data_IF_782609015478
#
_entry.id   IF_782609015478
#
_cell.length_a   1.000
_cell.length_b   1.000
_cell.length_c   1.000
_cell.angle_alpha   90.00
_cell.angle_beta   90.00
_cell.angle_gamma   90.00
#
_symmetry.space_group_name_H-M   'P 1'
#
loop_
_entity.id
_entity.type
_entity.pdbx_description
1 polymer ?
#
# COMPACT_ATOMS: atom_id res chain seq x y z
N UNK A 1 94.51 -31.70 -93.14
CA UNK A 1 93.53 -30.38 -93.29
C UNK A 1 92.78 -30.44 -91.73
N UNK A 2 93.26 -29.81 -90.88
CA UNK A 2 93.07 -28.39 -90.52
C UNK A 2 91.60 -28.87 -89.40
N UNK A 3 91.89 -28.95 -88.70
CA UNK A 3 91.32 -27.45 -86.93
C UNK A 3 90.32 -26.81 -87.30
N UNK A 4 89.12 -27.15 -86.11
CA UNK A 4 89.54 -26.45 -84.97
C UNK A 4 88.37 -26.71 -84.01
N UNK A 5 89.06 -27.10 -82.77
CA UNK A 5 87.86 -27.01 -81.87
C UNK A 5 87.42 -25.57 -81.72
N UNK A 6 86.30 -25.25 -80.61
CA UNK A 6 86.07 -23.67 -80.21
C UNK A 6 84.99 -24.09 -79.04
N UNK A 7 85.00 -24.52 -77.98
CA UNK A 7 85.35 -23.51 -77.05
C UNK A 7 82.98 -23.24 -76.17
N UNK A 8 82.98 -23.29 -74.85
CA UNK A 8 82.04 -22.80 -74.04
C UNK A 8 82.90 -21.14 -73.82
N UNK A 9 81.87 -20.30 -74.19
CA UNK A 9 81.85 -18.64 -74.11
C UNK A 9 80.92 -18.38 -72.80
N UNK A 10 80.59 -17.88 -71.66
CA UNK A 10 79.54 -17.44 -71.28
C UNK A 10 79.81 -16.09 -71.90
N UNK A 11 78.44 -15.84 -72.12
CA UNK A 11 77.69 -14.34 -72.06
C UNK A 11 77.40 -13.82 -70.88
N UNK A 12 78.25 -12.78 -70.72
CA UNK A 12 77.89 -11.96 -70.22
C UNK A 12 77.23 -10.64 -70.55
N UNK A 13 75.80 -11.04 -70.47
CA UNK A 13 74.68 -10.34 -70.89
C UNK A 13 74.20 -8.63 -70.91
N UNK A 14 75.25 -7.80 -72.05
CA UNK A 14 75.44 -6.40 -71.51
C UNK A 14 74.10 -5.81 -71.55
N UNK A 15 73.83 -4.83 -70.80
CA UNK A 15 72.46 -3.93 -70.57
C UNK A 15 72.08 -3.62 -72.30
N UNK A 16 71.40 -4.15 -72.86
CA UNK A 16 70.16 -4.13 -74.44
C UNK A 16 69.92 -2.57 -73.51
N UNK A 17 69.71 -1.68 -74.12
CA UNK A 17 69.43 -0.45 -73.93
C UNK A 17 67.92 -0.48 -75.28
N UNK A 18 67.15 -1.10 -74.38
CA UNK A 18 65.46 -1.48 -75.44
C UNK A 18 65.17 -0.02 -75.49
N UNK A 19 65.36 0.74 -77.03
CA UNK A 19 64.52 1.66 -77.11
C UNK A 19 63.11 1.48 -77.34
N UNK A 20 61.86 1.77 -76.70
CA UNK A 20 60.59 1.51 -76.18
C UNK A 20 60.00 2.61 -77.36
N UNK A 21 58.83 2.19 -78.48
CA UNK A 21 58.72 3.12 -79.35
C UNK A 21 57.68 3.81 -78.30
N UNK A 22 58.41 5.09 -78.70
CA UNK A 22 57.56 6.64 -77.71
C UNK A 22 56.84 6.89 -78.83
N UNK A 23 55.31 7.11 -78.54
CA UNK A 23 54.12 8.71 -79.62
C UNK A 23 54.67 10.07 -78.88
N UNK A 24 55.28 10.59 -79.60
CA UNK A 24 55.10 12.07 -78.73
C UNK A 24 56.12 12.41 -77.70
N UNK A 25 56.96 11.81 -77.73
CA UNK A 25 57.82 11.95 -76.57
C UNK A 25 57.74 10.61 -75.67
N UNK A 26 56.49 10.10 -75.25
CA UNK A 26 56.20 9.29 -74.37
C UNK A 26 55.75 8.17 -74.85
N UNK A 27 57.01 7.12 -74.10
CA UNK A 27 56.52 6.00 -73.78
C UNK A 27 55.49 5.06 -73.58
N UNK A 28 55.27 4.17 -74.11
CA UNK A 28 54.02 3.28 -73.69
C UNK A 28 53.35 2.63 -72.37
N UNK A 29 54.66 2.94 -71.20
CA UNK A 29 54.38 3.01 -70.12
C UNK A 29 53.72 4.52 -69.50
N UNK A 30 54.28 5.65 -69.90
CA UNK A 30 54.14 6.73 -69.79
C UNK A 30 52.13 7.05 -70.15
N UNK A 31 51.52 6.33 -71.05
CA UNK A 31 50.75 6.75 -71.84
C UNK A 31 49.45 5.35 -71.12
N UNK A 32 49.98 4.46 -70.31
CA UNK A 32 49.27 3.48 -69.22
C UNK A 32 49.25 4.44 -68.25
N UNK A 33 50.25 5.28 -68.02
CA UNK A 33 50.31 5.84 -66.59
C UNK A 33 49.46 7.10 -66.80
N UNK A 34 49.01 8.22 -67.89
CA UNK A 34 48.02 8.77 -67.87
C UNK A 34 47.18 8.07 -67.70
N UNK A 35 46.59 7.27 -69.10
CA UNK A 35 45.22 6.62 -68.47
C UNK A 35 44.87 6.30 -66.91
N UNK A 36 45.91 5.88 -66.59
CA UNK A 36 45.76 5.29 -64.79
C UNK A 36 45.95 6.97 -63.96
N UNK A 37 46.08 7.63 -64.45
CA UNK A 37 46.27 8.96 -63.61
C UNK A 37 44.78 9.63 -64.26
N UNK A 38 44.19 9.73 -65.39
CA UNK A 38 42.73 10.25 -65.94
C UNK A 38 41.77 9.26 -65.19
N UNK A 39 42.05 7.92 -64.98
CA UNK A 39 40.74 6.94 -64.11
C UNK A 39 40.92 7.28 -62.62
N UNK A 40 42.16 8.02 -61.92
CA UNK A 40 42.26 8.24 -60.48
C UNK A 40 41.63 9.76 -60.60
N UNK A 41 41.80 10.55 -61.42
CA UNK A 41 41.17 11.97 -60.80
C UNK A 41 39.95 11.93 -61.67
N UNK A 42 39.23 10.94 -62.19
CA UNK A 42 37.39 11.18 -62.31
C UNK A 42 37.26 10.42 -61.14
N UNK A 43 37.74 9.56 -60.39
CA UNK A 43 37.25 8.91 -59.06
C UNK A 43 37.50 10.39 -57.92
N UNK A 44 38.67 10.83 -58.33
CA UNK A 44 38.43 12.13 -57.48
C UNK A 44 37.51 12.85 -57.48
N UNK A 45 37.19 13.57 -58.86
CA UNK A 45 35.62 14.30 -59.13
C UNK A 45 34.30 13.58 -58.85
N UNK A 46 34.26 12.73 -59.18
CA UNK A 46 33.33 11.98 -58.91
C UNK A 46 32.58 11.69 -57.37
N UNK A 47 34.02 12.27 -56.58
CA UNK A 47 34.04 11.81 -55.31
C UNK A 47 33.75 10.26 -54.37
N UNK A 48 34.16 9.50 -55.06
CA UNK A 48 33.42 8.41 -54.79
C UNK A 48 34.14 7.92 -53.56
N UNK A 49 35.68 8.03 -52.90
CA UNK A 49 35.83 8.13 -51.56
C UNK A 49 35.03 8.78 -50.35
N UNK A 50 34.22 9.86 -51.02
CA UNK A 50 33.77 10.68 -49.76
C UNK A 50 32.62 9.94 -49.78
N UNK A 51 31.62 9.36 -50.57
CA UNK A 51 30.09 8.87 -50.86
C UNK A 51 30.42 7.56 -49.95
N UNK A 52 31.63 6.94 -49.83
CA UNK A 52 31.52 5.31 -48.98
C UNK A 52 32.23 5.61 -47.61
N UNK A 53 33.10 6.70 -47.26
CA UNK A 53 33.38 7.84 -45.58
C UNK A 53 31.66 8.10 -45.35
N UNK A 54 30.83 9.01 -45.90
CA UNK A 54 29.63 9.16 -45.78
C UNK A 54 28.67 8.02 -45.08
N UNK A 55 28.67 6.97 -46.33
CA UNK A 55 28.23 5.11 -46.08
C UNK A 55 28.38 4.84 -44.76
N UNK A 56 29.99 4.78 -44.61
CA UNK A 56 30.19 4.22 -43.27
C UNK A 56 29.69 4.80 -42.34
N UNK A 57 30.28 6.59 -42.09
CA UNK A 57 29.95 7.54 -41.14
C UNK A 57 28.25 7.01 -40.97
N UNK A 58 27.33 7.14 -41.86
CA UNK A 58 25.54 6.92 -41.54
C UNK A 58 25.10 5.41 -40.89
N UNK A 59 26.06 4.36 -41.13
CA UNK A 59 26.07 3.13 -40.31
C UNK A 59 26.30 3.37 -38.97
N UNK A 60 27.65 3.90 -38.91
CA UNK A 60 27.83 4.50 -37.35
C UNK A 60 27.48 5.13 -36.36
N UNK A 61 26.74 6.33 -37.11
CA UNK A 61 25.76 6.74 -36.05
C UNK A 61 24.55 6.40 -35.81
N UNK A 62 23.89 5.35 -37.44
CA UNK A 62 22.79 4.26 -36.70
C UNK A 62 22.93 3.58 -35.80
N UNK A 63 24.32 3.13 -35.38
CA UNK A 63 24.35 2.80 -34.75
C UNK A 63 24.47 2.61 -33.53
N UNK A 64 25.24 3.67 -32.96
CA UNK A 64 25.72 4.76 -31.96
C UNK A 64 24.23 4.79 -31.91
N UNK A 65 23.14 5.56 -32.25
CA UNK A 65 21.66 6.13 -32.03
C UNK A 65 20.84 4.88 -31.51
N UNK A 66 20.94 3.43 -31.97
CA UNK A 66 20.50 2.54 -31.48
C UNK A 66 20.64 2.07 -29.82
N UNK A 67 22.14 2.13 -29.91
CA UNK A 67 23.03 1.93 -28.78
C UNK A 67 22.27 2.92 -27.34
N UNK A 68 22.29 4.01 -27.88
CA UNK A 68 21.90 5.14 -27.20
C UNK A 68 20.14 4.83 -26.70
N UNK A 69 19.71 4.43 -27.65
CA UNK A 69 18.11 3.79 -27.52
C UNK A 69 18.07 3.15 -26.60
N UNK A 70 18.95 2.04 -26.60
CA UNK A 70 19.01 0.83 -26.19
C UNK A 70 19.28 0.82 -24.58
N UNK A 71 20.37 2.01 -24.19
CA UNK A 71 21.00 2.28 -23.25
C UNK A 71 20.09 2.87 -22.35
N UNK A 72 19.06 4.12 -23.05
CA UNK A 72 18.00 4.59 -22.59
C UNK A 72 17.03 3.77 -21.99
N UNK A 73 16.54 2.98 -22.94
CA UNK A 73 15.40 1.61 -22.74
C UNK A 73 15.94 1.18 -21.36
N UNK A 74 16.84 0.42 -21.40
CA UNK A 74 17.51 -0.34 -20.05
C UNK A 74 17.72 0.55 -18.62
N UNK A 75 17.71 2.02 -19.14
CA UNK A 75 17.98 2.92 -17.79
C UNK A 75 16.18 2.88 -17.16
N UNK A 76 15.41 3.34 -18.31
CA UNK A 76 14.26 3.12 -17.85
C UNK A 76 13.22 1.91 -17.23
N UNK A 77 14.09 0.54 -17.95
CA UNK A 77 13.37 -0.21 -17.25
C UNK A 77 14.02 -0.59 -15.72
N UNK A 78 15.44 -0.44 -15.56
CA UNK A 78 15.76 -0.61 -14.00
C UNK A 78 15.23 0.55 -12.97
N UNK A 79 14.78 1.96 -13.35
CA UNK A 79 14.27 2.55 -12.44
C UNK A 79 12.65 2.11 -12.63
N UNK A 80 12.34 1.73 -13.37
CA UNK A 80 10.32 0.91 -13.46
C UNK A 80 10.69 0.02 -12.11
N UNK A 81 11.69 -0.74 -12.25
CA UNK A 81 11.98 -1.80 -11.34
C UNK A 81 12.30 -1.67 -10.15
N UNK A 82 12.94 -0.47 -9.91
CA UNK A 82 13.46 0.04 -8.74
C UNK A 82 12.00 0.74 -7.97
N UNK A 83 11.20 1.64 -9.07
CA UNK A 83 10.06 2.04 -8.68
C UNK A 83 9.06 0.71 -7.84
N UNK A 84 9.00 0.00 -9.20
CA UNK A 84 8.06 -1.39 -8.43
C UNK A 84 8.20 -2.27 -6.94
N UNK A 85 9.34 -2.36 -7.23
CA UNK A 85 10.41 -3.05 -6.02
C UNK A 85 9.96 -1.47 -4.63
N UNK A 86 10.20 -0.41 -4.55
CA UNK A 86 9.94 0.30 -3.59
C UNK A 86 8.36 0.66 -3.44
N UNK A 87 7.11 0.35 -4.40
CA UNK A 87 6.05 0.56 -4.65
C UNK A 87 5.38 -0.99 -3.14
N UNK A 88 6.13 -2.04 -3.50
CA UNK A 88 5.69 -3.04 -2.82
C UNK A 88 6.26 -3.32 -1.59
N UNK A 89 7.47 -2.88 -1.22
CA UNK A 89 8.27 -2.65 -0.09
C UNK A 89 7.19 -1.84 0.80
N UNK A 90 6.61 -0.43 0.28
CA UNK A 90 5.75 0.37 0.77
C UNK A 90 4.68 -0.14 1.12
N UNK A 91 3.97 -1.03 0.37
CA UNK A 91 2.57 -1.65 0.69
C UNK A 91 2.81 -2.48 1.05
N UNK A 92 3.52 -3.21 1.58
CA UNK A 92 3.98 -4.51 2.78
C UNK A 92 4.01 -3.78 3.91
N UNK A 93 4.27 -2.32 3.96
CA UNK A 93 4.84 -2.14 5.37
C UNK A 93 3.70 -1.56 5.42
N UNK A 94 2.74 -0.85 4.78
CA UNK A 94 1.59 -0.33 5.15
C UNK A 94 0.32 -1.21 5.18
N UNK A 95 0.37 -2.25 4.60
CA UNK A 95 -0.27 -3.40 5.05
C UNK A 95 0.33 -4.30 6.50
N UNK A 96 1.13 -4.29 6.91
CA UNK A 96 1.25 -4.19 7.92
C UNK A 96 0.76 -3.10 9.37
N UNK A 97 1.22 -2.40 8.69
CA UNK A 97 0.48 -1.11 9.68
C UNK A 97 -1.18 -0.98 10.23
N UNK A 98 -1.65 -1.20 8.96
CA UNK A 98 -2.86 -1.56 8.80
C UNK A 98 -3.40 -2.70 9.72
N UNK A 99 -3.03 -3.64 9.54
CA UNK A 99 -3.55 -5.13 10.68
C UNK A 99 -2.93 -4.50 12.20
N UNK A 100 -1.89 -4.30 12.16
CA UNK A 100 -1.14 -3.75 13.59
C UNK A 100 -2.21 -2.74 13.88
N UNK A 101 -3.08 -1.92 13.29
CA UNK A 101 -3.84 -0.66 13.79
C UNK A 101 -4.94 -1.05 14.31
N UNK A 102 -5.66 -2.16 13.33
CA UNK A 102 -7.00 -2.79 13.10
C UNK A 102 -6.86 -4.06 14.63
N UNK A 103 -5.92 -4.49 14.97
CA UNK A 103 -5.71 -5.23 15.89
C UNK A 103 -5.42 -4.43 17.32
N UNK A 104 -5.06 -3.56 17.56
CA UNK A 104 -4.99 -2.36 18.64
C UNK A 104 -6.64 -2.01 18.45
N UNK A 105 -7.02 -1.82 17.79
CA UNK A 105 -8.43 -0.99 17.55
C UNK A 105 -9.66 -2.41 18.18
N UNK A 106 -9.24 -3.19 17.94
CA UNK A 106 -10.10 -3.85 17.96
C UNK A 106 -9.64 -4.88 19.46
N UNK A 107 -8.72 -4.32 20.28
CA UNK A 107 -8.32 -4.89 21.56
C UNK A 107 -9.17 -3.96 22.60
N UNK A 108 -8.91 -2.45 22.39
CA UNK A 108 -9.31 -1.29 22.98
C UNK A 108 -11.13 -1.30 22.73
N UNK A 109 -11.97 -1.67 21.80
CA UNK A 109 -12.90 -1.99 21.50
C UNK A 109 -13.94 -2.95 22.32
N UNK A 110 -13.31 -4.29 22.48
CA UNK A 110 -13.11 -5.53 23.33
C UNK A 110 -13.06 -4.79 24.63
N UNK A 111 -12.16 -4.69 24.93
CA UNK A 111 -12.04 -3.72 26.56
C UNK A 111 -12.81 -2.76 26.95
N UNK A 112 -13.58 -1.84 26.04
CA UNK A 112 -14.50 -0.73 26.12
C UNK A 112 -16.13 -1.51 26.16
N UNK A 113 -16.13 -2.86 25.39
CA UNK A 113 -17.21 -3.32 25.72
C UNK A 113 -17.21 -4.11 27.23
N UNK A 114 -16.42 -4.54 27.16
CA UNK A 114 -16.41 -5.57 28.70
C UNK A 114 -16.51 -4.67 29.73
N UNK A 115 -16.00 -3.49 29.81
CA UNK A 115 -16.63 -2.33 30.94
C UNK A 115 -18.11 -2.20 30.87
N UNK A 116 -18.33 -1.60 29.43
CA UNK A 116 -19.53 -1.14 29.23
C UNK A 116 -21.12 -1.92 29.60
N UNK A 117 -20.60 -3.32 29.45
CA UNK A 117 -21.45 -4.84 29.73
C UNK A 117 -21.22 -5.22 31.37
N UNK A 118 -20.22 -4.76 31.74
CA UNK A 118 -19.50 -5.17 33.33
C UNK A 118 -20.81 -3.44 34.22
N UNK A 119 -20.56 -2.74 33.49
CA UNK A 119 -21.35 -1.36 34.12
C UNK A 119 -22.72 -1.39 33.80
N UNK A 120 -23.32 -2.19 32.68
CA UNK A 120 -24.76 -2.11 32.83
C UNK A 120 -25.49 -3.29 33.67
N UNK A 121 -24.40 -4.87 33.60
CA UNK A 121 -24.98 -5.44 34.59
C UNK A 121 -25.34 -4.76 35.95
N UNK A 122 -23.83 -4.04 36.45
CA UNK A 122 -24.10 -3.65 38.15
C UNK A 122 -25.75 -2.51 37.82
N UNK A 123 -25.56 -1.95 37.20
CA UNK A 123 -26.98 -0.87 37.23
C UNK A 123 -28.37 -1.93 37.07
N UNK A 124 -28.31 -2.72 36.57
CA UNK A 124 -29.35 -3.85 36.31
C UNK A 124 -29.79 -4.64 38.04
N UNK A 125 -28.28 -5.02 38.23
CA UNK A 125 -28.37 -5.32 39.56
C UNK A 125 -28.99 -4.26 40.65
N UNK A 126 -28.36 -3.20 40.97
CA UNK A 126 -28.66 -2.05 41.60
C UNK A 126 -30.54 -2.02 41.06
N UNK A 127 -30.66 -1.64 40.04
CA UNK A 127 -32.31 -1.45 39.73
C UNK A 127 -32.87 -2.75 40.84
N UNK A 128 -32.60 -3.99 40.69
CA UNK A 128 -32.99 -5.32 40.89
C UNK A 128 -33.20 -5.16 42.85
N UNK A 129 -32.42 -5.19 43.21
CA UNK A 129 -31.91 -4.57 44.40
C UNK A 129 -32.97 -3.90 45.30
N UNK A 130 -32.87 -2.24 44.27
CA UNK A 130 -34.03 -1.22 44.96
C UNK A 130 -34.90 -1.78 44.96
N UNK A 131 -36.01 -1.84 43.65
CA UNK A 131 -37.20 -2.64 43.57
C UNK A 131 -37.86 -3.78 44.64
N UNK A 132 -36.37 -5.18 44.98
CA UNK A 132 -36.90 -6.10 46.04
C UNK A 132 -37.07 -5.07 47.19
N UNK A 133 -36.19 -3.77 47.52
CA UNK A 133 -36.51 -2.92 48.86
C UNK A 133 -37.39 -2.56 48.96
N UNK A 134 -37.92 -1.57 47.54
CA UNK A 134 -39.55 -1.43 47.57
C UNK A 134 -40.37 -2.02 47.69
N UNK A 135 -40.33 -3.45 47.05
CA UNK A 135 -41.39 -4.63 47.14
C UNK A 135 -41.35 -5.05 49.22
N UNK A 136 -40.40 -5.26 49.46
CA UNK A 136 -39.85 -5.26 50.73
C UNK A 136 -40.75 -4.37 52.13
N UNK A 137 -40.32 -3.40 52.11
CA UNK A 137 -41.00 -1.93 52.48
C UNK A 137 -42.71 -2.12 52.08
N UNK A 138 -43.22 -2.08 50.76
CA UNK A 138 -44.69 -2.42 50.71
C UNK A 138 -45.56 -3.74 51.14
N UNK A 139 -44.77 -4.41 51.21
CA UNK A 139 -45.27 -6.02 51.94
C UNK A 139 -45.11 -5.84 53.55
N UNK A 140 -44.36 -5.53 53.79
CA UNK A 140 -44.13 -5.29 55.54
C UNK A 140 -45.43 -3.93 56.29
N UNK A 141 -45.84 -3.21 54.87
CA UNK A 141 -46.74 -2.31 55.44
C UNK A 141 -48.20 -2.50 54.85
N UNK A 142 -48.04 -3.49 54.34
CA UNK A 142 -49.45 -4.37 53.66
C UNK A 142 -49.77 -5.27 55.26
N UNK A 143 -48.62 -6.50 55.47
CA UNK A 143 -48.66 -6.63 56.81
C UNK A 143 -49.15 -5.72 58.25
N UNK A 144 -48.63 -4.76 58.09
CA UNK A 144 -49.00 -4.19 59.22
C UNK A 144 -50.59 -3.67 59.08
N UNK A 145 -50.74 -3.09 58.09
CA UNK A 145 -52.21 -2.52 57.75
C UNK A 145 -53.09 -3.89 58.09
N UNK A 146 -52.94 -4.87 57.77
CA UNK A 146 -53.61 -6.26 57.87
C UNK A 146 -54.27 -6.57 59.17
N UNK A 147 -52.87 -6.60 59.71
CA UNK A 147 -52.87 -6.51 61.35
C UNK A 147 -53.36 -5.54 61.99
N UNK A 148 -53.38 -4.05 62.19
CA UNK A 148 -54.34 -3.14 62.44
C UNK A 148 -56.14 -3.21 61.95
N UNK A 149 -56.36 -3.81 60.88
CA UNK A 149 -57.59 -3.98 60.59
C UNK A 149 -58.17 -5.24 60.92
N UNK A 150 -57.30 -6.41 61.33
CA UNK A 150 -58.08 -7.37 61.95
C UNK A 150 -57.87 -7.30 63.55
N UNK A 151 -57.21 -6.30 64.11
CA UNK A 151 -57.23 -5.42 65.53
C UNK A 151 -58.42 -5.04 65.80
N UNK A 152 -58.61 -3.85 65.06
CA UNK A 152 -59.77 -2.93 64.90
C UNK A 152 -60.97 -3.80 64.77
N UNK A 153 -61.09 -5.05 63.92
CA UNK A 153 -62.30 -5.56 64.34
C UNK A 153 -62.60 -6.20 64.97
N UNK A 154 -61.02 -7.50 65.49
CA UNK A 154 -61.66 -7.98 66.82
C UNK A 154 -62.14 -6.97 68.26
N UNK A 155 -61.24 -5.82 68.04
CA UNK A 155 -61.97 -5.01 69.02
C UNK A 155 -63.10 -4.17 68.52
N UNK A 156 -63.67 -4.12 67.85
CA UNK A 156 -64.72 -3.74 67.19
C UNK A 156 -66.21 -5.15 67.77
N UNK A 157 -65.66 -5.93 67.75
CA UNK A 157 -66.36 -7.04 68.27
C UNK A 157 -66.56 -7.42 69.52
N UNK A 158 -65.55 -7.43 70.33
CA UNK A 158 -65.22 -7.27 71.90
C UNK A 158 -66.03 -6.48 72.17
N UNK A 159 -66.32 -4.83 71.65
CA UNK A 159 -67.03 -3.84 72.12
C UNK A 159 -68.48 -3.90 72.12
N UNK A 160 -68.82 -4.59 71.05
CA UNK A 160 -70.39 -5.08 70.17
C UNK A 160 -70.75 -5.65 71.35
N UNK A 161 -70.11 -6.79 71.69
CA UNK A 161 -70.28 -7.78 72.59
C UNK A 161 -70.69 -7.75 73.93
N UNK A 162 -69.44 -6.49 74.83
CA UNK A 162 -69.79 -5.56 75.95
C UNK A 162 -70.24 -4.89 75.88
N UNK A 163 -71.23 -4.15 74.90
CA UNK A 163 -71.59 -2.70 74.99
C UNK A 163 -72.94 -3.21 75.51
N UNK A 164 -73.35 -2.85 76.62
CA UNK A 164 -74.85 -2.87 77.44
C UNK A 164 -75.29 -1.16 78.06
N UNK A 165 -76.51 -1.57 78.37
CA UNK A 165 -76.93 -0.14 78.92
C UNK A 165 -76.12 -0.01 80.24
N UNK A 166 -75.57 -0.65 81.11
CA UNK A 166 -74.88 -0.45 82.20
C UNK A 166 -73.57 0.42 81.67
N UNK A 167 -72.82 -0.60 80.95
CA UNK A 167 -71.85 -0.03 80.15
C UNK A 167 -71.37 1.47 79.53
N UNK A 168 -73.05 1.51 78.89
CA UNK A 168 -72.72 3.03 78.02
C UNK A 168 -73.32 4.53 78.64
N UNK A 169 -73.59 4.45 80.00
CA UNK A 169 -73.95 5.65 80.91
C UNK A 169 -73.01 6.19 81.36
N UNK A 170 -71.63 5.13 82.03
CA UNK A 170 -70.36 6.13 82.56
C UNK A 170 -69.58 6.35 81.30
N UNK A 171 -69.58 6.20 79.91
CA UNK A 171 -69.05 6.62 78.77
C UNK A 171 -69.74 7.60 78.71
N UNK A 172 -71.32 7.91 78.25
CA UNK A 172 -71.76 8.99 77.57
C UNK A 172 -71.53 10.14 79.03
N UNK A 173 -71.90 9.71 80.49
CA UNK A 173 -71.45 10.82 81.62
C UNK A 173 -70.01 11.13 81.48
N UNK A 174 -69.18 10.22 81.02
CA UNK A 174 -67.43 11.34 80.97
C UNK A 174 -67.83 12.18 80.03
N UNK A 175 -67.76 11.57 78.55
CA UNK A 175 -68.10 12.85 76.91
C UNK A 175 -68.99 13.85 77.11
N UNK A 176 -70.22 13.92 78.49
CA UNK A 176 -70.95 15.05 78.58
C UNK A 176 -69.85 16.15 79.43
N UNK A 177 -69.48 15.29 80.18
CA UNK A 177 -68.13 15.61 81.34
C UNK A 177 -67.02 16.47 80.71
N UNK A 178 -66.36 15.64 79.02
CA UNK A 178 -65.52 16.26 78.16
C UNK A 178 -65.92 17.37 77.44
N UNK A 179 -66.86 17.77 77.05
CA UNK A 179 -67.80 18.76 76.06
C UNK A 179 -67.32 19.78 77.75
N UNK A 180 -67.97 19.54 78.62
CA UNK A 180 -67.78 20.43 79.92
C UNK A 180 -66.57 21.13 80.49
N UNK A 181 -65.41 20.37 79.67
CA UNK A 181 -63.86 20.76 80.09
C UNK A 181 -63.79 21.75 78.35
N UNK A 182 -64.21 23.07 78.25
CA UNK A 182 -63.32 23.56 77.60
C UNK A 182 -61.72 23.72 77.72
N UNK A 183 -61.10 22.74 76.96
CA UNK A 183 -59.55 23.46 76.87
C UNK A 183 -59.71 22.91 75.26
#
# INVERSE_FOLDING_TARGET
>A
MAEATHSLSAEVGTAELHHEPAVLGITAAGWVALSMLTVVVIILLARVPSMVSKALDKQINGIRLQLDEAAKLRAEAEALLADAKARTASSEADARQIVANAEAEAAAMKAKAEADAAELTARRARMAEDKIGAAERAAVQAIRAKAADAATSAAAAIIAENHGASADKPIVDRAIAGLGRLN
#
